data_IF_449057116816
#
_entry.id   IF_449057116816
#
_cell.length_a   1.000
_cell.length_b   1.000
_cell.length_c   1.000
_cell.angle_alpha   90.00
_cell.angle_beta   90.00
_cell.angle_gamma   90.00
#
_symmetry.space_group_name_H-M   'P 1'
#
loop_
_entity.id
_entity.type
_entity.pdbx_description
1 polymer ?
#
# COMPACT_ATOMS: atom_id res chain seq x y z
N UNK A 1 -4.61 10.05 -41.42
CA UNK A 1 -4.69 11.48 -40.71
C UNK A 1 -6.03 11.04 -39.50
N UNK A 2 -5.33 10.47 -38.46
CA UNK A 2 -4.35 11.28 -37.06
C UNK A 2 -5.91 12.29 -36.53
N UNK A 3 -5.80 12.18 -35.19
CA UNK A 3 -7.23 13.06 -34.58
C UNK A 3 -8.47 12.11 -34.29
N UNK A 4 -8.46 11.12 -33.52
CA UNK A 4 -9.39 10.52 -32.38
C UNK A 4 -8.32 10.22 -31.31
N UNK A 5 -6.97 10.85 -30.84
CA UNK A 5 -6.16 10.89 -29.98
C UNK A 5 -6.80 11.09 -28.74
N UNK A 6 -7.40 9.96 -27.95
CA UNK A 6 -7.52 10.00 -26.49
C UNK A 6 -8.23 10.88 -26.08
N UNK A 7 -9.36 11.31 -26.51
CA UNK A 7 -10.20 11.84 -24.96
C UNK A 7 -10.07 10.77 -23.84
N UNK A 8 -9.40 10.59 -22.82
CA UNK A 8 -8.71 10.14 -22.42
C UNK A 8 -9.66 10.79 -20.98
N UNK A 9 -11.34 10.73 -21.07
CA UNK A 9 -11.60 11.71 -19.72
C UNK A 9 -10.93 11.14 -18.45
N UNK A 10 -10.28 11.87 -17.71
CA UNK A 10 -9.43 12.09 -16.80
C UNK A 10 -10.65 12.83 -15.39
N UNK A 11 -11.72 11.70 -15.65
CA UNK A 11 -12.99 11.87 -14.60
C UNK A 11 -11.88 11.24 -13.58
N UNK A 12 -11.70 12.74 -12.60
CA UNK A 12 -10.88 12.24 -11.19
C UNK A 12 -12.29 11.32 -10.39
N UNK A 13 -11.50 9.92 -10.16
CA UNK A 13 -13.05 9.32 -9.67
C UNK A 13 -13.28 10.25 -8.45
N UNK A 14 -14.61 10.04 -8.12
CA UNK A 14 -15.26 11.24 -6.97
C UNK A 14 -14.73 10.57 -5.73
N UNK A 15 -13.94 11.07 -5.56
CA UNK A 15 -13.22 10.83 -3.82
C UNK A 15 -14.80 10.93 -3.15
N UNK A 16 -15.57 9.84 -2.73
CA UNK A 16 -16.39 10.00 -2.48
C UNK A 16 -16.00 9.67 -0.78
N UNK A 17 -15.58 10.53 -0.06
CA UNK A 17 -14.78 10.24 1.13
C UNK A 17 -15.40 9.45 2.01
N UNK A 18 -16.72 9.68 1.74
CA UNK A 18 -17.80 8.60 2.97
C UNK A 18 -17.56 7.16 2.67
N UNK A 19 -17.50 6.52 1.29
CA UNK A 19 -17.32 5.17 1.27
C UNK A 19 -15.83 5.12 1.49
N UNK A 20 -14.61 5.64 1.43
CA UNK A 20 -13.69 5.54 1.34
C UNK A 20 -13.26 5.11 3.10
N UNK A 21 -13.98 6.53 3.93
CA UNK A 21 -13.60 6.14 5.44
C UNK A 21 -14.35 4.71 6.18
N UNK A 22 -15.48 4.56 4.92
CA UNK A 22 -16.43 2.91 5.71
C UNK A 22 -15.41 2.30 5.52
N UNK A 23 -14.61 1.79 3.84
CA UNK A 23 -13.74 1.09 3.64
C UNK A 23 -12.66 0.81 4.88
N UNK A 24 -12.01 2.01 4.92
CA UNK A 24 -11.18 1.83 6.09
C UNK A 24 -11.58 1.63 7.08
N UNK A 25 -12.48 2.05 7.92
CA UNK A 25 -12.88 1.19 9.09
C UNK A 25 -12.96 -0.29 8.87
N UNK A 26 -14.18 -0.90 7.91
CA UNK A 26 -14.18 -2.10 7.92
C UNK A 26 -12.44 -3.10 8.05
N UNK A 27 -11.71 -2.32 6.99
CA UNK A 27 -10.19 -2.43 7.36
C UNK A 27 -9.44 -2.76 8.52
N UNK A 28 -9.55 -1.88 9.10
CA UNK A 28 -9.22 -1.23 10.75
C UNK A 28 -9.81 -2.64 11.17
N UNK A 29 -11.35 -3.19 10.98
CA UNK A 29 -11.74 -4.15 11.94
C UNK A 29 -11.30 -5.64 11.66
N UNK A 30 -11.26 -5.69 10.61
CA UNK A 30 -10.51 -6.76 10.06
C UNK A 30 -9.26 -7.44 10.43
N UNK A 31 -8.84 -6.30 10.15
CA UNK A 31 -7.20 -5.74 10.89
C UNK A 31 -6.95 -6.15 11.99
N UNK A 32 -7.65 -5.83 13.01
CA UNK A 32 -8.13 -5.58 14.40
C UNK A 32 -7.89 -7.67 14.43
N UNK A 33 -8.57 -8.24 14.53
CA UNK A 33 -8.34 -9.58 14.49
C UNK A 33 -7.72 -10.60 13.79
N UNK A 34 -7.08 -9.96 12.52
CA UNK A 34 -5.78 -10.47 11.98
C UNK A 34 -4.42 -10.20 12.88
N UNK A 35 -4.78 -8.75 13.73
CA UNK A 35 -3.39 -8.74 14.73
C UNK A 35 -3.93 -9.32 16.02
N UNK A 36 -4.49 -10.22 16.04
CA UNK A 36 -5.13 -10.62 17.33
C UNK A 36 -4.87 -12.56 17.20
N UNK A 37 -4.98 -12.91 15.74
CA UNK A 37 -4.73 -14.19 15.51
C UNK A 37 -3.36 -14.53 14.73
N UNK A 38 -2.44 -13.95 14.20
CA UNK A 38 -1.39 -13.91 13.71
C UNK A 38 0.13 -14.04 14.74
N UNK A 39 0.03 -12.36 15.21
CA UNK A 39 1.19 -11.92 16.06
C UNK A 39 0.81 -12.15 17.33
N UNK A 40 -0.89 -12.48 17.76
CA UNK A 40 -0.93 -13.15 19.33
C UNK A 40 -0.76 -11.46 19.78
N UNK A 41 -1.11 -10.15 19.42
CA UNK A 41 -1.17 -8.51 19.91
C UNK A 41 -2.18 -8.57 21.07
N UNK A 42 -2.01 -7.98 22.21
CA UNK A 42 -3.03 -7.98 22.73
C UNK A 42 -3.90 -6.82 22.26
N UNK A 43 -5.56 -7.07 21.82
CA UNK A 43 -6.50 -6.34 21.26
C UNK A 43 -6.51 -5.35 21.81
N UNK A 44 -6.31 -4.67 22.90
CA UNK A 44 -6.57 -3.43 23.87
C UNK A 44 -5.17 -2.46 22.97
N UNK A 45 -3.80 -2.84 22.84
CA UNK A 45 -2.96 -2.17 22.36
C UNK A 45 -3.04 -2.12 21.12
N UNK A 46 -3.47 -3.27 20.43
CA UNK A 46 -3.78 -3.52 18.63
C UNK A 46 -4.69 -2.14 18.49
N UNK A 47 -5.86 -1.90 19.10
CA UNK A 47 -7.20 -1.68 19.35
C UNK A 47 -6.79 0.12 18.79
N UNK A 48 -5.74 0.58 20.05
CA UNK A 48 -5.11 1.79 19.99
C UNK A 48 -4.13 2.38 18.50
N UNK A 49 -3.48 1.13 18.37
CA UNK A 49 -2.69 1.40 16.96
C UNK A 49 -3.49 1.58 15.52
N UNK A 50 -4.48 0.55 15.43
CA UNK A 50 -5.60 0.87 14.33
C UNK A 50 -6.41 2.17 14.40
N UNK A 51 -6.60 3.10 15.47
CA UNK A 51 -7.24 4.17 15.06
C UNK A 51 -6.53 5.45 14.83
N UNK A 52 -4.91 5.18 15.05
CA UNK A 52 -3.63 6.09 15.00
C UNK A 52 -3.70 5.79 13.11
N UNK A 53 -3.69 4.64 12.44
CA UNK A 53 -3.15 4.50 11.41
C UNK A 53 -4.34 4.91 10.41
N UNK A 54 -5.96 4.68 10.88
CA UNK A 54 -7.06 5.09 10.77
C UNK A 54 -7.00 6.75 10.33
N UNK A 55 -6.73 7.12 11.08
CA UNK A 55 -6.48 9.05 11.20
C UNK A 55 -5.27 9.21 10.38
N UNK A 56 -4.28 8.86 9.93
CA UNK A 56 -3.33 8.85 9.12
C UNK A 56 -3.92 8.67 7.47
N UNK A 57 -4.75 7.45 7.42
CA UNK A 57 -5.11 6.99 5.89
C UNK A 57 -5.96 8.40 6.16
N UNK A 58 -7.09 8.73 6.66
CA UNK A 58 -8.12 9.76 6.85
C UNK A 58 -7.34 11.12 6.00
N UNK A 59 -6.45 11.46 6.78
CA UNK A 59 -5.51 12.99 6.38
C UNK A 59 -5.21 12.49 5.55
N UNK A 60 -4.34 11.72 4.67
CA UNK A 60 -3.96 11.21 3.99
C UNK A 60 -4.75 11.17 2.39
N UNK A 61 -6.35 10.97 2.47
CA UNK A 61 -7.24 10.73 1.33
C UNK A 61 -7.78 12.19 1.40
N UNK A 62 -7.74 12.80 2.87
CA UNK A 62 -8.28 14.16 2.38
C UNK A 62 -7.08 14.88 1.65
N UNK A 63 -5.64 14.74 1.65
CA UNK A 63 -5.00 15.29 0.93
C UNK A 63 -5.12 15.17 -0.25
N UNK A 64 -5.57 13.83 -1.07
CA UNK A 64 -5.46 13.60 -2.13
C UNK A 64 -6.53 14.32 -2.79
N UNK A 65 -7.65 14.71 -2.20
CA UNK A 65 -9.06 15.45 -2.89
C UNK A 65 -8.02 16.83 -3.45
N UNK A 66 -7.66 17.26 -1.90
CA UNK A 66 -6.99 18.94 -2.24
C UNK A 66 -5.72 18.75 -2.85
N UNK A 67 -5.01 18.19 -3.59
CA UNK A 67 -4.04 17.90 -3.87
C UNK A 67 -3.90 18.82 -5.69
N UNK A 68 -3.16 19.37 -6.07
CA UNK A 68 -3.34 19.88 -7.09
C UNK A 68 -2.29 19.05 -8.18
N UNK A 69 -1.94 17.98 -8.08
CA UNK A 69 -0.74 17.41 -8.71
C UNK A 69 -1.35 15.92 -8.72
N UNK A 70 -1.88 14.76 -10.20
CA UNK A 70 -1.77 13.35 -9.70
C UNK A 70 -1.24 12.32 -9.05
N UNK A 71 -1.36 12.31 -8.04
CA UNK A 71 -0.63 11.16 -7.41
C UNK A 71 -1.85 10.14 -6.82
N UNK A 72 -1.58 9.19 -6.68
CA UNK A 72 -2.11 7.93 -6.14
C UNK A 72 -2.55 8.30 -4.67
N UNK A 73 -3.75 7.77 -4.58
CA UNK A 73 -3.97 8.01 -2.94
C UNK A 73 -3.14 7.51 -1.77
N UNK A 74 -2.36 6.53 -2.07
CA UNK A 74 -1.61 5.62 -1.74
C UNK A 74 -0.16 6.01 -1.07
N UNK A 75 0.23 6.86 -2.40
CA UNK A 75 1.05 7.68 -2.23
C UNK A 75 1.31 9.54 -0.85
N UNK A 76 0.09 9.59 -1.33
CA UNK A 76 -1.18 10.86 -0.15
C UNK A 76 -0.30 10.11 0.94
N UNK A 77 -1.16 8.98 1.34
CA UNK A 77 -1.13 8.12 2.61
C UNK A 77 0.23 7.94 2.90
N UNK A 78 0.89 7.53 2.27
CA UNK A 78 2.78 7.06 3.11
C UNK A 78 3.02 8.25 3.31
N UNK A 79 2.85 9.73 2.47
CA UNK A 79 4.04 10.76 2.70
C UNK A 79 3.23 11.59 4.07
N UNK A 80 2.14 11.35 4.16
CA UNK A 80 1.38 11.83 5.43
C UNK A 80 2.14 10.93 6.88
N UNK A 81 2.00 9.95 6.42
CA UNK A 81 2.58 8.46 7.52
C UNK A 81 3.86 8.77 7.85
N UNK A 82 5.21 9.22 7.07
CA UNK A 82 6.71 9.70 7.12
C UNK A 82 6.07 10.70 7.86
N UNK A 83 5.65 11.85 7.42
CA UNK A 83 5.77 13.43 8.02
C UNK A 83 5.14 12.95 9.66
N UNK A 84 4.34 12.09 9.78
CA UNK A 84 3.99 12.21 11.25
C UNK A 84 4.93 10.90 12.21
N UNK A 85 5.93 9.90 11.61
CA UNK A 85 7.02 9.35 12.31
C UNK A 85 8.11 10.20 12.04
N UNK A 86 8.04 10.86 11.48
CA UNK A 86 9.65 12.02 11.42
C UNK A 86 9.91 12.21 12.97
N UNK A 87 11.28 12.29 13.66
CA UNK A 87 11.38 12.42 15.03
C UNK A 87 11.06 14.13 15.31
N UNK A 88 11.09 15.37 13.92
CA UNK A 88 11.21 15.95 14.46
C UNK A 88 9.49 16.45 15.14
N UNK A 89 8.49 15.54 14.73
CA UNK A 89 7.08 16.16 14.27
C UNK A 89 6.53 15.85 15.89
N UNK A 90 6.03 16.77 16.71
CA UNK A 90 5.12 16.75 18.04
C UNK A 90 4.31 15.49 17.79
N UNK A 91 4.62 14.57 19.18
CA UNK A 91 3.73 13.63 19.22
C UNK A 91 4.36 11.73 18.40
N UNK A 92 5.28 12.29 17.81
CA UNK A 92 5.96 11.25 16.59
C UNK A 92 6.31 9.50 17.45
N UNK A 93 6.85 10.25 18.54
CA UNK A 93 7.44 8.62 19.58
C UNK A 93 6.14 8.29 20.02
N UNK A 94 5.34 8.73 20.31
CA UNK A 94 3.58 8.38 20.45
C UNK A 94 3.31 7.10 19.11
N UNK A 95 3.28 8.05 18.01
CA UNK A 95 3.12 7.49 16.79
C UNK A 95 3.22 6.56 16.42
N UNK A 96 4.99 6.08 16.21
CA UNK A 96 5.86 5.30 16.57
C UNK A 96 5.30 3.67 16.97
N UNK A 97 5.18 4.40 18.32
CA UNK A 97 4.96 3.49 19.59
C UNK A 97 3.76 2.42 19.27
N UNK A 98 2.49 3.61 18.76
CA UNK A 98 1.07 2.90 18.20
C UNK A 98 1.02 2.32 16.88
N UNK A 99 2.06 2.37 15.90
CA UNK A 99 2.17 1.94 15.11
C UNK A 99 3.10 0.38 14.82
N UNK A 100 4.17 0.48 16.03
CA UNK A 100 4.52 -0.92 16.10
C UNK A 100 3.60 -2.12 17.08
N UNK A 101 2.26 -1.49 17.39
CA UNK A 101 1.64 -2.40 18.16
C UNK A 101 0.71 -3.04 16.92
N UNK A 102 0.45 -2.33 15.24
CA UNK A 102 -0.14 -2.94 14.53
C UNK A 102 1.02 -3.68 13.41
N UNK A 103 0.43 -5.07 13.14
CA UNK A 103 1.28 -5.69 12.30
C UNK A 103 0.75 -5.27 10.85
N UNK A 104 1.40 -5.10 9.75
CA UNK A 104 1.25 -4.39 8.39
C UNK A 104 1.31 -6.05 8.01
N UNK A 105 1.72 -6.77 7.76
CA UNK A 105 1.88 -7.94 7.06
C UNK A 105 -0.06 -8.73 7.55
N UNK A 106 -0.56 -8.91 8.84
CA UNK A 106 -1.00 -9.57 9.23
C UNK A 106 -2.36 -8.79 8.11
N UNK A 107 -2.14 -8.03 8.20
CA UNK A 107 -3.25 -6.69 7.47
C UNK A 107 -3.17 -7.01 5.66
N UNK A 108 -1.82 -7.01 4.96
CA UNK A 108 -1.89 -7.59 3.95
C UNK A 108 -2.61 -8.90 3.24
N UNK A 109 -2.46 -9.88 4.14
CA UNK A 109 -3.23 -11.13 3.59
C UNK A 109 -4.76 -11.20 3.32
N UNK A 110 -5.71 -10.01 3.91
CA UNK A 110 -6.84 -10.17 3.80
C UNK A 110 -7.29 -8.98 2.17
N UNK A 111 -6.26 -8.22 1.87
CA UNK A 111 -5.87 -7.28 1.17
C UNK A 111 -5.72 -8.19 -0.06
N UNK A 112 -4.09 -9.28 -0.12
CA UNK A 112 -3.82 -10.10 -1.26
C UNK A 112 -4.84 -10.84 -1.65
N UNK A 113 -5.62 -11.50 -0.75
CA UNK A 113 -6.84 -12.63 -0.54
C UNK A 113 -7.91 -11.83 -1.56
N UNK A 114 -8.15 -10.98 -1.42
CA UNK A 114 -9.38 -10.08 -2.38
C UNK A 114 -8.78 -9.79 -3.85
N UNK A 115 -7.78 -9.31 -3.24
CA UNK A 115 -7.27 -8.88 -4.93
C UNK A 115 -7.01 -9.95 -5.77
N UNK A 116 -6.26 -11.36 -5.12
CA UNK A 116 -6.59 -12.46 -6.20
C UNK A 116 -7.65 -13.26 -6.23
N UNK A 117 -8.47 -13.11 -5.52
CA UNK A 117 -9.79 -13.41 -5.78
C UNK A 117 -10.43 -12.28 -6.82
N UNK A 118 -10.53 -11.06 -7.11
CA UNK A 118 -11.01 -10.73 -8.19
C UNK A 118 -10.54 -10.41 -9.38
N UNK A 119 -9.62 -11.00 -9.29
CA UNK A 119 -8.62 -11.41 -10.84
C UNK A 119 -8.42 -12.79 -11.15
N UNK A 120 -9.00 -13.79 -9.86
CA UNK A 120 -8.67 -15.18 -10.48
C UNK A 120 -9.05 -15.50 -11.96
N UNK A 121 -10.70 -15.18 -11.99
CA UNK A 121 -10.83 -15.62 -13.22
C UNK A 121 -9.96 -15.16 -14.82
N UNK A 122 -9.81 -13.81 -14.77
CA UNK A 122 -8.93 -13.33 -15.71
C UNK A 122 -7.79 -14.10 -15.63
N UNK A 123 -6.72 -13.96 -14.67
CA UNK A 123 -5.46 -14.78 -14.68
C UNK A 123 -5.61 -16.19 -14.75
N UNK A 124 -6.37 -17.27 -14.62
CA UNK A 124 -6.64 -18.22 -15.16
C UNK A 124 -6.79 -18.47 -16.49
N UNK A 125 -7.56 -17.89 -17.48
CA UNK A 125 -7.67 -17.35 -18.50
C UNK A 125 -6.72 -17.38 -19.87
N UNK A 126 -5.95 -16.06 -19.26
CA UNK A 126 -4.52 -15.83 -19.62
C UNK A 126 -3.84 -16.88 -19.36
N UNK A 127 -3.33 -17.36 -18.61
CA UNK A 127 -2.62 -18.80 -18.00
C UNK A 127 -2.63 -20.09 -18.79
N UNK A 128 -3.91 -20.32 -19.17
CA UNK A 128 -4.49 -21.39 -20.12
C UNK A 128 -3.96 -21.38 -21.49
N UNK A 129 -4.11 -19.96 -22.13
CA UNK A 129 -3.37 -19.74 -23.35
C UNK A 129 -2.27 -18.93 -23.34
N UNK A 130 -1.33 -18.91 -22.61
CA UNK A 130 0.05 -18.02 -22.43
C UNK A 130 0.55 -18.46 -21.69
N UNK A 131 0.56 -19.11 -20.24
CA UNK A 131 1.70 -19.61 -19.16
C UNK A 131 2.43 -19.72 -19.11
N UNK A 132 3.28 -20.82 -19.78
CA UNK A 132 4.50 -20.53 -20.22
C UNK A 132 5.31 -19.57 -20.66
N UNK A 133 4.62 -18.77 -21.53
CA UNK A 133 5.54 -16.75 -21.52
C UNK A 133 5.34 -16.30 -20.41
N UNK A 134 4.11 -16.01 -19.78
CA UNK A 134 3.85 -15.29 -18.37
C UNK A 134 4.64 -15.73 -17.31
N UNK A 135 4.95 -17.42 -17.19
CA UNK A 135 6.36 -17.78 -16.38
C UNK A 135 7.66 -17.68 -16.66
N UNK A 136 8.09 -17.44 -18.01
CA UNK A 136 9.55 -16.72 -18.09
C UNK A 136 9.59 -15.56 -17.89
N UNK A 137 8.70 -14.60 -18.12
CA UNK A 137 8.28 -12.98 -17.98
C UNK A 137 8.56 -12.99 -16.45
N UNK A 138 7.36 -13.50 -15.66
CA UNK A 138 8.05 -13.18 -14.44
C UNK A 138 9.06 -13.35 -13.38
N UNK A 139 9.92 -14.47 -14.29
CA UNK A 139 11.24 -15.09 -14.10
C UNK A 139 11.90 -13.94 -14.11
N UNK A 140 11.97 -13.27 -15.42
CA UNK A 140 12.97 -12.37 -15.87
C UNK A 140 12.69 -11.23 -14.92
N UNK A 141 11.74 -10.88 -14.43
CA UNK A 141 10.96 -9.73 -14.03
C UNK A 141 11.40 -9.65 -12.74
N UNK A 142 11.59 -10.78 -11.51
CA UNK A 142 12.10 -11.28 -10.81
C UNK A 142 13.65 -10.41 -10.24
N UNK A 143 14.14 -12.15 -11.47
CA UNK A 143 15.44 -11.84 -11.86
C UNK A 143 16.25 -9.85 -11.75
N UNK A 144 15.37 -9.57 -12.64
CA UNK A 144 16.15 -8.10 -13.02
C UNK A 144 16.00 -7.21 -11.77
N UNK A 145 14.80 -7.02 -10.94
CA UNK A 145 14.77 -6.92 -9.93
C UNK A 145 15.63 -6.92 -8.63
N UNK A 146 15.62 -8.02 -8.33
CA UNK A 146 16.90 -8.01 -7.77
C UNK A 146 18.09 -8.03 -7.85
N UNK A 147 18.41 -8.22 -9.37
CA UNK A 147 19.69 -7.93 -9.82
C UNK A 147 19.94 -6.82 -9.73
N UNK A 148 18.74 -5.78 -10.03
CA UNK A 148 18.80 -4.57 -10.02
C UNK A 148 19.17 -3.62 -8.83
N UNK A 149 18.27 -4.11 -8.13
CA UNK A 149 18.38 -3.70 -6.42
C UNK A 149 20.42 -3.97 -5.69
N UNK A 150 20.55 -5.14 -6.18
CA UNK A 150 21.89 -5.51 -5.66
C UNK A 150 23.17 -4.79 -6.01
N UNK A 151 22.88 -4.63 -7.58
CA UNK A 151 23.77 -3.25 -8.23
C UNK A 151 23.75 -2.06 -7.54
N UNK A 152 22.54 -1.57 -7.48
CA UNK A 152 22.11 0.06 -6.98
C UNK A 152 23.13 -0.10 -5.33
N UNK A 153 22.83 -1.84 -4.59
CA UNK A 153 22.98 -1.47 -3.19
C UNK A 153 24.77 -1.76 -3.57
N UNK A 154 25.29 -2.39 -4.05
CA UNK A 154 26.62 -2.79 -4.29
C UNK A 154 27.90 -1.40 -5.00
N UNK A 155 26.63 -0.40 -5.91
CA UNK A 155 27.30 0.85 -5.93
C UNK A 155 27.26 1.95 -5.09
N UNK A 156 26.29 1.76 -4.14
CA UNK A 156 26.15 2.58 -2.91
C UNK A 156 27.26 2.21 -1.82
N UNK A 157 27.58 1.16 -1.66
CA UNK A 157 28.71 0.20 -0.36
C UNK A 157 30.21 0.69 -1.32
N UNK A 158 30.23 0.72 -2.59
CA UNK A 158 31.96 1.07 -2.94
C UNK A 158 31.72 2.04 -2.83
N UNK A 159 31.24 3.46 -3.03
CA UNK A 159 31.03 4.80 -2.78
C UNK A 159 31.60 5.08 -1.27
N UNK A 160 30.72 4.46 -0.67
CA UNK A 160 30.83 4.64 1.02
C UNK A 160 32.39 3.42 1.82
N UNK A 161 32.85 3.15 0.79
CA UNK A 161 34.35 2.80 1.00
C UNK A 161 34.50 1.14 1.81
N UNK A 162 33.25 0.55 1.57
CA UNK A 162 33.51 -0.74 1.97
C UNK A 162 33.32 -1.94 0.75
#
# INVERSE_FOLDING_TARGET
MSDSVVAKETTRPKIDLVDHAVVLIIVCLVGLVMNTVGPAIPLMDGFMGMIVIYLISMVGLILTRFAPFYLPSVAWISLVGIVATLPWTPGSEWIVAQAKSVNFLALATPALAYAGFAIAKKEIEVAKHSGWKLALVACLVFLGTYAGSVLVAEAILKLQGI
#
